data_IF_093386585323
#
_entry.id   IF_093386585323
#
_cell.length_a   1.000
_cell.length_b   1.000
_cell.length_c   1.000
_cell.angle_alpha   90.00
_cell.angle_beta   90.00
_cell.angle_gamma   90.00
#
_symmetry.space_group_name_H-M   'P 1'
#
loop_
_entity.id
_entity.type
_entity.pdbx_description
1 polymer ?
#
# COMPACT_ATOMS: atom_id res chain seq x y z
N UNK A 1 19.62 -3.65 -4.28
CA UNK A 1 17.90 -2.79 -4.48
C UNK A 1 17.61 -4.20 -4.42
N UNK A 2 16.21 -4.27 -3.76
CA UNK A 2 15.29 -5.24 -3.96
C UNK A 2 14.33 -4.93 -4.98
N UNK A 3 13.64 -5.82 -5.01
CA UNK A 3 12.14 -6.12 -6.21
C UNK A 3 11.26 -4.66 -5.43
N UNK A 4 11.12 -4.95 -4.01
CA UNK A 4 10.57 -4.28 -3.35
C UNK A 4 10.45 -3.17 -3.23
N UNK A 5 11.71 -2.69 -2.72
CA UNK A 5 12.45 -1.49 -2.83
C UNK A 5 12.43 -0.43 -4.55
N UNK A 6 12.56 -1.39 -5.61
CA UNK A 6 12.27 -0.97 -6.69
C UNK A 6 10.87 -0.15 -7.09
N UNK A 7 9.96 -1.36 -6.83
CA UNK A 7 8.50 -1.53 -6.53
C UNK A 7 7.97 0.22 -5.73
N UNK A 8 8.22 0.09 -4.58
CA UNK A 8 8.19 1.47 -3.72
C UNK A 8 8.67 2.76 -4.70
N UNK A 9 9.65 2.96 -4.85
CA UNK A 9 10.10 3.96 -5.83
C UNK A 9 9.34 4.32 -6.98
N UNK A 10 8.65 3.06 -7.70
CA UNK A 10 8.02 3.36 -8.65
C UNK A 10 6.44 3.81 -8.76
N UNK A 11 5.96 3.35 -7.63
CA UNK A 11 4.63 4.27 -6.94
C UNK A 11 4.99 5.56 -6.92
N UNK A 12 5.85 5.63 -5.66
CA UNK A 12 6.85 7.31 -5.75
C UNK A 12 6.74 8.31 -6.82
N UNK A 13 7.04 7.43 -7.89
CA UNK A 13 7.09 8.50 -9.23
C UNK A 13 5.79 8.52 -10.30
N UNK A 14 5.22 7.48 -9.92
CA UNK A 14 3.82 7.77 -10.58
C UNK A 14 2.90 8.77 -9.63
N UNK A 15 2.81 8.39 -8.52
CA UNK A 15 2.63 9.85 -7.84
C UNK A 15 3.00 10.83 -7.89
N UNK A 16 4.78 11.28 -8.37
CA UNK A 16 5.05 12.79 -8.89
C UNK A 16 4.37 13.07 -10.17
N UNK A 17 4.04 12.01 -10.68
CA UNK A 17 3.70 12.31 -12.06
C UNK A 17 2.38 11.72 -12.82
N UNK A 18 1.05 12.43 -11.75
CA UNK A 18 -0.34 11.16 -11.87
C UNK A 18 -1.24 12.14 -12.79
N UNK A 19 -0.27 13.42 -13.70
CA UNK A 19 -0.72 13.94 -15.11
C UNK A 19 -0.08 13.31 -16.27
N UNK A 20 0.31 12.01 -16.37
CA UNK A 20 0.99 11.18 -17.29
C UNK A 20 0.18 9.50 -16.98
N UNK A 21 -0.20 9.31 -16.11
CA UNK A 21 -0.47 8.01 -16.37
C UNK A 21 -2.52 7.84 -16.44
N UNK A 22 -2.63 6.57 -16.80
CA UNK A 22 -4.22 6.52 -17.48
C UNK A 22 -4.55 5.95 -16.25
N UNK A 23 -6.37 6.06 -16.15
CA UNK A 23 -6.78 5.34 -14.62
C UNK A 23 -6.34 3.93 -14.50
N UNK A 24 -6.74 2.97 -16.14
CA UNK A 24 -6.30 1.94 -16.18
C UNK A 24 -4.66 1.40 -15.14
N UNK A 25 -4.08 2.05 -15.36
CA UNK A 25 -2.31 1.76 -15.19
C UNK A 25 -2.43 2.55 -13.30
N UNK A 26 -3.03 3.36 -12.81
CA UNK A 26 -3.13 3.68 -11.44
C UNK A 26 -3.81 2.48 -10.87
N UNK A 27 -5.24 1.91 -11.70
CA UNK A 27 -6.23 0.48 -10.45
C UNK A 27 -4.94 -0.07 -10.74
N UNK A 28 -3.83 -1.19 -11.67
CA UNK A 28 -3.09 -1.89 -11.68
C UNK A 28 -2.14 -1.69 -11.00
N UNK A 29 -1.64 -0.52 -10.76
CA UNK A 29 -0.36 -0.66 -9.78
C UNK A 29 -1.07 -0.39 -8.40
N UNK A 30 -2.18 0.27 -7.93
CA UNK A 30 -2.86 0.06 -6.71
C UNK A 30 -3.20 -1.35 -6.12
N UNK A 31 -3.81 -2.41 -7.47
CA UNK A 31 -4.61 -3.74 -7.38
C UNK A 31 -2.97 -4.66 -6.95
N UNK A 32 -1.83 -4.57 -7.44
CA UNK A 32 -0.60 -4.85 -7.37
C UNK A 32 -0.16 -4.85 -6.10
N UNK A 33 -0.12 -3.20 -5.35
CA UNK A 33 0.10 -2.33 -4.47
C UNK A 33 -0.52 -3.35 -3.40
N UNK A 34 -2.05 -3.39 -3.04
CA UNK A 34 -2.74 -4.47 -2.35
C UNK A 34 -2.33 -5.74 -2.30
N UNK A 35 -2.08 -6.45 -3.39
CA UNK A 35 -1.56 -7.56 -3.17
C UNK A 35 -0.33 -8.09 -2.54
N UNK A 36 0.32 -6.74 -2.69
CA UNK A 36 2.12 -7.24 -1.85
C UNK A 36 1.93 -6.84 -0.62
N UNK A 37 0.81 -6.01 0.05
CA UNK A 37 0.96 -5.49 1.19
C UNK A 37 0.33 -7.04 2.07
N UNK A 38 -0.91 -7.34 1.58
CA UNK A 38 -1.47 -8.53 1.92
C UNK A 38 -0.58 -9.68 1.96
N UNK A 39 0.42 -10.13 1.12
CA UNK A 39 1.18 -10.87 1.28
C UNK A 39 2.69 -10.20 2.89
N UNK A 40 2.86 -9.17 2.24
CA UNK A 40 3.88 -9.06 3.69
C UNK A 40 3.03 -8.85 4.85
N UNK A 41 1.87 -8.74 5.12
CA UNK A 41 1.33 -8.95 6.31
C UNK A 41 1.11 -10.13 6.65
N UNK A 42 1.06 -11.54 5.39
CA UNK A 42 1.02 -12.77 6.08
C UNK A 42 2.45 -13.04 5.98
N UNK A 43 3.08 -12.75 5.79
CA UNK A 43 4.57 -13.16 6.21
C UNK A 43 4.84 -12.59 8.29
N UNK A 44 4.33 -11.23 8.24
CA UNK A 44 4.66 -11.04 9.66
C UNK A 44 3.70 -11.08 9.94
N UNK A 45 2.43 -12.33 10.15
CA UNK A 45 1.16 -12.57 10.84
C UNK A 45 0.30 -11.48 11.16
N UNK A 46 0.39 -10.42 10.60
CA UNK A 46 -0.14 -9.32 10.87
C UNK A 46 -2.03 -9.46 10.22
N UNK A 47 -2.68 -9.34 11.31
CA UNK A 47 -4.38 -9.83 11.26
C UNK A 47 -5.11 -8.28 11.01
N UNK A 48 -5.53 -8.12 9.95
CA UNK A 48 -6.53 -6.86 9.50
C UNK A 48 -7.80 -7.13 10.30
N UNK A 49 -7.83 -5.75 11.10
CA UNK A 49 -9.39 -5.27 11.16
C UNK A 49 -10.76 -5.51 10.65
N UNK A 50 -11.53 -6.12 10.95
CA UNK A 50 -12.30 -6.13 10.36
C UNK A 50 -13.30 -4.84 9.90
N UNK A 51 -13.73 -3.84 8.75
CA UNK A 51 -14.15 -2.98 8.30
C UNK A 51 -13.12 -1.48 8.68
N UNK A 52 -11.94 -1.80 8.99
CA UNK A 52 -11.19 -0.97 9.73
C UNK A 52 -9.20 -0.93 8.79
N UNK A 53 -9.34 -1.75 7.94
CA UNK A 53 -8.64 -1.52 7.26
C UNK A 53 -7.92 -0.63 6.36
N UNK A 54 -6.63 -0.47 6.36
CA UNK A 54 -6.36 1.02 5.16
C UNK A 54 -6.29 0.44 4.19
N UNK A 55 -6.47 -0.50 3.39
CA UNK A 55 -6.75 -1.14 1.97
C UNK A 55 -8.18 -0.80 1.58
N UNK A 56 -8.66 -0.29 2.18
CA UNK A 56 -10.31 0.12 1.94
C UNK A 56 -9.79 1.44 0.95
N UNK A 57 -9.34 2.35 1.41
CA UNK A 57 -8.89 3.43 1.17
C UNK A 57 -8.08 3.28 -0.41
N UNK A 58 -6.95 2.38 -0.29
CA UNK A 58 -6.13 2.10 -1.46
C UNK A 58 -7.70 0.94 -2.56
N UNK A 59 -8.46 0.53 -2.32
CA UNK A 59 -9.33 -0.04 -3.55
C UNK A 59 -10.24 0.97 -4.02
N UNK A 60 -10.93 1.94 -2.95
CA UNK A 60 -11.65 2.65 -3.08
C UNK A 60 -10.88 3.78 -4.46
N UNK A 61 -9.82 3.98 -4.42
CA UNK A 61 -8.97 4.79 -5.78
C UNK A 61 -8.58 3.89 -6.69
N UNK A 62 -8.27 2.38 -6.57
CA UNK A 62 -8.10 1.79 -7.74
C UNK A 62 -9.52 1.35 -8.60
N UNK A 63 -10.70 1.01 -7.61
CA UNK A 63 -12.14 0.88 -8.43
C UNK A 63 -12.85 2.20 -8.61
N UNK A 64 -12.09 3.57 -8.52
CA UNK A 64 -12.73 4.77 -8.76
C UNK A 64 -11.58 5.62 -9.68
N UNK A 65 -10.59 4.97 -10.11
CA UNK A 65 -9.68 5.26 -11.07
C UNK A 65 -10.10 6.48 -11.81
N UNK A 66 -11.28 6.14 -12.74
CA UNK A 66 -11.47 6.53 -13.86
C UNK A 66 -12.69 7.94 -13.53
N UNK A 67 -12.90 8.06 -12.02
CA UNK A 67 -13.80 8.99 -11.53
C UNK A 67 -13.26 9.85 -10.61
N UNK A 68 -12.43 9.29 -10.40
CA UNK A 68 -11.05 10.41 -8.86
C UNK A 68 -10.47 11.11 -9.19
N UNK A 69 -10.05 12.22 -9.18
CA UNK A 69 -9.26 13.24 -9.03
C UNK A 69 -7.95 12.70 -9.08
N UNK A 70 -6.57 13.44 -10.05
CA UNK A 70 -5.50 13.03 -9.92
C UNK A 70 -4.80 12.83 -8.60
N UNK A 71 -5.58 14.44 -7.85
CA UNK A 71 -4.83 14.20 -6.05
C UNK A 71 -5.23 12.96 -5.47
N UNK A 72 -6.42 12.44 -5.30
CA UNK A 72 -6.56 10.83 -5.19
C UNK A 72 -5.93 9.85 -5.64
N UNK A 73 -5.16 9.98 -6.92
CA UNK A 73 -4.59 8.95 -7.47
C UNK A 73 -2.61 9.11 -7.04
N UNK A 74 -2.41 10.37 -6.48
CA UNK A 74 -1.50 11.10 -5.71
C UNK A 74 -1.60 10.00 -4.49
N UNK A 75 -2.63 10.47 -3.54
CA UNK A 75 -2.48 10.43 -1.89
C UNK A 75 -2.60 8.41 -2.31
N UNK A 76 -3.59 7.66 -3.23
CA UNK A 76 -3.33 6.29 -3.21
C UNK A 76 -1.72 5.92 -3.66
N UNK A 77 -1.72 6.18 -4.32
CA UNK A 77 -0.24 5.95 -4.43
C UNK A 77 1.08 5.91 -3.56
N UNK A 78 0.80 7.39 -2.87
CA UNK A 78 1.80 7.53 -1.50
C UNK A 78 1.53 6.90 -0.40
N UNK A 79 0.16 6.21 -0.41
CA UNK A 79 -0.25 5.74 0.65
C UNK A 79 0.26 4.12 0.59
N UNK A 80 0.22 3.99 -0.62
CA UNK A 80 0.37 2.07 -0.69
C UNK A 80 2.36 2.13 -0.64
N UNK A 81 2.88 2.68 -1.44
CA UNK A 81 4.26 3.01 -1.46
C UNK A 81 4.40 3.09 0.55
N UNK A 82 4.19 3.70 1.10
CA UNK A 82 4.49 4.09 2.51
C UNK A 82 3.63 2.51 3.15
N UNK A 83 2.67 1.98 2.66
CA UNK A 83 2.17 0.74 3.75
C UNK A 83 3.73 -0.58 3.53
N UNK A 84 3.99 -0.38 2.02
CA UNK A 84 4.63 -1.13 1.82
C UNK A 84 6.21 -1.24 2.26
N UNK A 85 6.64 -0.17 2.03
CA UNK A 85 7.70 -0.13 3.12
C UNK A 85 7.78 0.15 4.48
N UNK A 86 6.90 0.43 5.00
CA UNK A 86 6.64 -0.31 6.85
C UNK A 86 6.79 -1.44 6.58
N UNK A 87 6.11 -1.66 6.38
CA UNK A 87 5.86 -3.32 6.24
C UNK A 87 7.65 -4.16 5.93
N UNK A 88 7.94 -3.46 5.01
CA UNK A 88 9.22 -4.36 4.16
C UNK A 88 10.73 -3.85 5.11
N UNK A 89 10.26 -2.65 5.72
CA UNK A 89 11.29 -2.19 6.92
C UNK A 89 11.11 -3.56 8.13
N UNK A 90 10.13 -3.38 8.29
CA UNK A 90 9.71 -3.97 9.66
C UNK A 90 10.27 -5.52 9.97
N UNK A 91 10.21 -6.57 8.46
CA UNK A 91 10.53 -8.24 7.79
C UNK A 91 11.87 -8.07 7.94
N UNK A 92 12.66 -6.73 6.88
CA UNK A 92 13.45 -6.91 6.94
C UNK A 92 14.47 -6.38 7.76
N UNK A 93 13.96 -5.77 9.37
CA UNK A 93 14.69 -5.64 10.43
C UNK A 93 14.43 -6.67 11.45
N UNK A 94 13.23 -7.52 11.04
CA UNK A 94 13.06 -8.98 11.75
C UNK A 94 12.15 -8.24 13.47
N UNK A 95 11.63 -7.11 13.02
CA UNK A 95 11.10 -6.33 14.27
C UNK A 95 10.14 -7.53 14.62
N UNK A 96 10.36 -7.70 16.36
CA UNK A 96 8.68 -8.22 16.48
C UNK A 96 7.86 -7.70 17.47
N UNK A 97 6.99 -8.05 17.09
CA UNK A 97 5.29 -7.47 17.38
C UNK A 97 5.15 -7.89 18.99
N UNK A 98 5.44 -7.92 20.03
CA UNK A 98 4.51 -8.44 21.15
C UNK A 98 3.74 -7.87 21.34
N UNK A 99 1.92 -7.91 21.10
CA UNK A 99 0.78 -7.58 21.31
C UNK A 99 0.34 -8.30 23.10
N UNK A 100 0.78 -7.55 23.88
CA UNK A 100 0.31 -7.78 25.11
C UNK A 100 -1.07 -7.76 25.42
N UNK A 101 -1.90 -8.42 25.71
CA UNK A 101 -3.30 -8.03 26.30
C UNK A 101 -3.15 -7.47 27.54
N UNK A 102 -3.32 -5.74 27.66
CA UNK A 102 -3.76 -4.87 28.64
C UNK A 102 -4.88 -5.35 29.77
N UNK A 103 -5.08 -6.44 30.53
CA UNK A 103 -6.35 -6.52 31.75
C UNK A 103 -6.48 -5.18 32.12
N UNK A 104 -7.61 -4.91 31.90
CA UNK A 104 -8.41 -3.66 32.38
C UNK A 104 -8.88 -4.29 33.26
#
# INVERSE_FOLDING_TARGET
MSATTDFIADLVRAANSTEKLSPNEVSNMLDRSMDTIRQLRRELGIVPVPGKDALIYIQKVAAGAAKVPHEEWRHGLLHAAEMIRDLHIVRDTGTEFRISESKS
#
